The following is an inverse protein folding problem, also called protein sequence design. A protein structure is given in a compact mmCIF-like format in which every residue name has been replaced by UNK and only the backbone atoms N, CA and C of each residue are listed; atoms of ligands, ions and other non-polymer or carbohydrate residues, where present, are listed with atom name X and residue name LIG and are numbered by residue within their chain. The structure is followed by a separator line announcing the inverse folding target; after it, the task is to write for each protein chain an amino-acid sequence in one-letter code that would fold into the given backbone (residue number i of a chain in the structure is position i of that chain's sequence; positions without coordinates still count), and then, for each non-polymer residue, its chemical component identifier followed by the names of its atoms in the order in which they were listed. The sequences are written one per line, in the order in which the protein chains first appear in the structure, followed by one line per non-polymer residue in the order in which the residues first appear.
data_IF_373560829536
#
_entry.id   IF_373560829536
#
_cell.length_a   1.000
_cell.length_b   1.000
_cell.length_c   1.000
_cell.angle_alpha   90.00
_cell.angle_beta   90.00
_cell.angle_gamma   90.00
#
_symmetry.space_group_name_H-M   'P 1'
#
loop_
_entity.id
_entity.type
_entity.pdbx_description
1 polymer ?
#
# COMPACT_ATOMS: atom_id res chain seq x y z
N UNK A 1 -3.21 8.52 10.35
CA UNK A 1 -2.59 9.18 11.01
C UNK A 1 -4.10 10.05 11.57
N UNK A 2 -5.73 9.56 11.81
CA UNK A 2 -6.20 10.44 12.25
C UNK A 2 -6.20 11.13 13.57
N UNK A 3 -6.91 11.86 14.05
CA UNK A 3 -6.49 12.11 15.31
C UNK A 3 -7.60 10.93 16.57
N UNK A 4 -8.06 10.68 15.85
CA UNK A 4 -9.05 9.04 16.75
C UNK A 4 -8.69 7.91 16.37
N UNK A 5 -7.29 7.75 16.16
CA UNK A 5 -6.70 6.79 15.70
C UNK A 5 -5.79 6.49 16.60
N UNK A 6 -5.01 4.94 17.15
CA UNK A 6 -3.91 4.98 17.94
C UNK A 6 -2.63 5.73 17.17
N UNK A 7 -2.20 5.65 15.83
CA UNK A 7 -1.03 6.37 15.70
C UNK A 7 -1.43 8.26 15.76
N UNK A 8 -2.51 8.65 15.39
CA UNK A 8 -2.78 10.00 15.03
C UNK A 8 -2.86 10.23 16.79
N UNK A 9 -3.16 9.37 17.79
CA UNK A 9 -2.49 9.35 19.54
C UNK A 9 -1.24 9.49 19.83
N UNK A 10 -0.43 8.67 18.93
CA UNK A 10 0.92 8.55 19.58
C UNK A 10 2.16 9.48 18.97
N UNK A 11 1.80 9.59 17.43
CA UNK A 11 2.63 10.22 16.59
C UNK A 11 2.23 11.50 16.18
N UNK A 12 2.98 12.90 16.17
CA UNK A 12 2.82 14.07 15.10
C UNK A 12 2.66 13.67 13.55
N UNK A 13 1.56 13.50 12.84
CA UNK A 13 0.93 13.38 11.79
C UNK A 13 1.13 14.25 11.12
N UNK A 14 1.82 14.26 9.77
CA UNK A 14 1.63 15.78 9.08
C UNK A 14 1.06 15.14 7.93
N UNK A 15 -0.26 15.22 6.83
CA UNK A 15 -0.46 14.83 6.41
C UNK A 15 -0.17 15.52 4.78
N UNK A 16 0.16 14.93 3.53
CA UNK A 16 0.34 14.86 2.03
C UNK A 16 -1.13 14.51 1.23
N UNK A 17 -1.21 15.11 -0.01
CA UNK A 17 -2.13 15.08 -0.68
C UNK A 17 -2.11 15.16 -1.98
N UNK A 18 -3.00 14.87 -2.39
CA UNK A 18 -3.32 15.43 -4.31
C UNK A 18 -3.41 16.72 -4.72
N UNK A 19 -2.93 17.01 -5.63
CA UNK A 19 -3.11 18.24 -6.41
C UNK A 19 -4.63 18.39 -6.53
N UNK A 20 -5.10 19.33 -6.66
CA UNK A 20 -6.27 20.19 -7.25
C UNK A 20 -6.86 20.15 -8.55
N UNK A 21 -6.07 20.21 -9.16
CA UNK A 21 -6.28 20.19 -10.70
C UNK A 21 -6.40 19.09 -11.39
N UNK A 22 -5.77 17.85 -10.91
CA UNK A 22 -5.55 16.56 -11.53
C UNK A 22 -5.62 15.46 -10.24
N UNK A 23 -6.17 15.90 -9.34
CA UNK A 23 -5.90 14.94 -8.41
C UNK A 23 -4.72 14.41 -8.14
N UNK A 24 -3.91 13.86 -8.69
CA UNK A 24 -2.93 13.03 -8.13
C UNK A 24 -1.67 13.26 -7.40
N UNK A 25 -1.73 12.04 -6.76
CA UNK A 25 -0.35 12.55 -5.89
C UNK A 25 0.60 13.53 -5.90
N UNK A 26 0.09 14.76 -5.46
CA UNK A 26 1.27 15.88 -4.47
C UNK A 26 2.70 15.28 -4.53
N UNK A 27 3.68 15.05 -4.92
CA UNK A 27 5.27 14.53 -5.10
C UNK A 27 5.73 15.48 -4.41
N UNK A 28 5.66 16.75 -5.43
CA UNK A 28 6.75 18.04 -4.71
C UNK A 28 6.18 18.73 -3.53
N UNK A 29 4.82 18.90 -3.14
CA UNK A 29 4.67 18.99 -2.32
C UNK A 29 4.78 17.89 -1.11
N UNK A 30 5.02 16.77 -1.64
CA UNK A 30 5.16 15.81 -0.73
C UNK A 30 6.83 15.98 0.13
N UNK A 31 7.62 16.46 -1.33
CA UNK A 31 9.10 16.23 -0.65
C UNK A 31 9.28 17.74 -0.18
N UNK A 32 8.53 18.76 -0.37
CA UNK A 32 9.02 20.30 0.67
C UNK A 32 8.88 20.39 1.78
N UNK A 33 7.71 19.33 1.88
CA UNK A 33 7.51 18.95 3.43
C UNK A 33 8.06 18.14 4.27
N UNK A 34 8.57 17.12 3.36
CA UNK A 34 9.63 15.90 4.21
C UNK A 34 11.33 16.96 4.33
N UNK A 35 11.15 17.76 3.43
CA UNK A 35 12.94 18.64 3.70
C UNK A 35 12.30 19.73 4.90
N UNK A 36 11.33 20.02 5.03
CA UNK A 36 10.85 21.21 5.86
C UNK A 36 10.87 20.50 7.38
N UNK A 37 10.13 19.20 7.57
CA UNK A 37 10.00 18.85 8.78
C UNK A 37 11.11 17.55 9.21
N UNK A 38 11.44 16.92 8.35
CA UNK A 38 12.46 16.17 8.81
C UNK A 38 11.53 14.82 9.55
N UNK A 39 10.88 14.21 9.25
CA UNK A 39 9.66 12.98 9.65
C UNK A 39 10.98 11.78 9.37
N UNK A 40 10.59 11.15 10.89
CA UNK A 40 11.69 9.64 10.92
C UNK A 40 10.81 8.69 10.02
N UNK A 41 9.36 8.71 9.19
CA UNK A 41 8.92 8.00 8.43
C UNK A 41 8.43 8.98 7.16
N UNK A 42 8.18 8.51 6.23
CA UNK A 42 7.15 8.47 5.68
C UNK A 42 6.17 7.15 5.00
N UNK A 43 5.10 7.72 5.18
CA UNK A 43 4.09 6.64 4.88
C UNK A 43 3.18 6.40 3.54
N UNK A 44 3.64 5.59 2.85
CA UNK A 44 2.51 5.97 1.44
C UNK A 44 1.58 4.76 1.61
N UNK A 45 1.04 4.12 0.05
CA UNK A 45 -0.29 3.34 -0.10
C UNK A 45 -2.00 3.99 0.16
N UNK A 46 -2.52 3.27 0.23
CA UNK A 46 -4.03 3.89 -0.52
C UNK A 46 -4.96 2.99 -0.31
N UNK A 47 -6.39 3.29 -0.26
CA UNK A 47 -7.30 2.48 0.41
C UNK A 47 -7.99 2.89 -0.99
N UNK A 48 -8.57 3.77 -1.96
CA UNK A 48 -8.88 5.03 -2.77
C UNK A 48 -8.62 5.33 -3.99
N UNK A 49 -7.04 5.63 -3.83
CA UNK A 49 -6.37 6.54 -4.86
C UNK A 49 -6.32 5.06 -6.44
N UNK A 50 -7.27 5.78 -7.30
CA UNK A 50 -7.02 4.88 -8.74
C UNK A 50 -5.89 4.76 -9.31
N UNK A 51 -4.80 5.58 -9.49
CA UNK A 51 -3.78 6.01 -9.98
C UNK A 51 -2.55 4.72 -9.53
N UNK A 52 -1.45 4.97 -10.24
CA UNK A 52 -0.25 4.02 -9.67
C UNK A 52 0.69 5.08 -8.98
N UNK A 53 1.24 4.67 -7.91
CA UNK A 53 1.92 4.95 -7.00
C UNK A 53 3.38 5.39 -7.43
N UNK A 54 4.49 6.15 -7.67
CA UNK A 54 5.76 6.08 -7.84
C UNK A 54 6.25 5.80 -5.98
N UNK A 55 6.58 4.99 -6.28
CA UNK A 55 7.49 4.32 -5.18
C UNK A 55 9.16 4.82 -5.15
N UNK A 56 9.61 4.81 -6.18
CA UNK A 56 11.23 5.07 -6.50
C UNK A 56 10.98 6.79 -6.06
N UNK A 57 9.85 7.71 -6.28
CA UNK A 57 10.34 8.74 -6.31
C UNK A 57 10.11 9.22 -4.80
N UNK A 58 9.11 8.36 -3.93
CA UNK A 58 8.83 8.55 -2.51
C UNK A 58 9.99 8.05 -2.23
N UNK A 59 10.66 6.78 -2.46
CA UNK A 59 12.17 6.44 -1.62
C UNK A 59 13.00 7.40 -1.68
N UNK A 60 13.21 7.70 -2.90
CA UNK A 60 14.36 8.82 -3.36
C UNK A 60 13.76 10.62 -2.18
N UNK A 61 13.08 10.64 -2.22
CA UNK A 61 12.67 11.90 -1.19
C UNK A 61 12.60 11.48 0.55
N UNK A 62 11.93 10.00 0.84
CA UNK A 62 12.27 9.48 2.14
C UNK A 62 14.11 9.62 2.89
N UNK A 63 14.89 8.76 1.67
CA UNK A 63 15.94 8.54 2.27
C UNK A 63 16.98 10.23 2.17
N UNK A 64 16.53 11.20 1.05
CA UNK A 64 17.30 11.92 1.19
C UNK A 64 17.27 12.99 2.40
N UNK A 65 15.94 12.47 2.97
CA UNK A 65 15.37 13.87 4.58
C UNK A 65 15.91 12.45 5.61
N UNK A 66 16.71 11.09 5.38
CA UNK A 66 17.09 10.69 6.77
C UNK A 66 16.03 9.93 7.26
N UNK A 67 14.65 9.75 6.67
CA UNK A 67 13.25 9.07 7.22
C UNK A 67 13.28 7.50 6.46
N UNK A 68 12.77 6.36 7.06
CA UNK A 68 12.05 5.41 6.46
C UNK A 68 11.10 5.72 5.26
N UNK A 69 11.05 5.03 4.48
CA UNK A 69 9.85 4.41 3.83
C UNK A 69 8.89 3.38 4.15
N UNK A 70 7.47 3.74 4.05
CA UNK A 70 6.67 2.41 4.63
C UNK A 70 6.01 2.38 3.52
N UNK A 71 5.49 1.22 3.00
CA UNK A 71 4.55 1.48 2.09
C UNK A 71 3.29 0.13 2.74
N UNK A 72 1.99 0.53 2.64
CA UNK A 72 0.94 -0.40 2.82
C UNK A 72 -0.29 -0.51 1.40
N UNK A 73 0.63 -1.43 1.46
CA UNK A 73 -0.47 -2.13 -0.11
C UNK A 73 -1.51 -3.45 -0.07
N UNK A 74 -2.07 -3.30 1.30
CA UNK A 74 -3.19 -4.04 1.06
C UNK A 74 -4.40 -4.04 0.77
N UNK A 75 -4.45 -3.07 0.06
CA UNK A 75 -5.78 -2.85 -0.94
C UNK A 75 -5.47 -3.17 -2.41
N UNK A 76 -4.09 -3.13 -2.54
CA UNK A 76 -3.35 -3.24 -4.08
C UNK A 76 -2.29 -4.68 -4.32
N UNK A 77 -2.26 -4.87 -3.23
CA UNK A 77 -1.46 -6.21 -3.04
C UNK A 77 -1.69 -7.49 -4.16
N UNK A 78 -2.88 -7.98 -4.07
CA UNK A 78 -3.18 -8.61 -5.15
C UNK A 78 -2.73 -8.49 -6.26
N UNK A 79 -2.98 -7.06 -6.93
CA UNK A 79 -2.47 -6.75 -8.15
C UNK A 79 -0.82 -6.65 -8.35
N UNK A 80 -0.51 -6.60 -7.41
CA UNK A 80 1.16 -6.45 -7.26
C UNK A 80 1.63 -8.02 -7.33
N UNK A 81 1.03 -9.27 -6.55
CA UNK A 81 0.95 -10.31 -6.42
C UNK A 81 1.02 -10.60 -8.14
N UNK A 82 -0.20 -10.54 -8.67
CA UNK A 82 -0.46 -10.62 -10.05
C UNK A 82 0.29 -9.91 -11.30
N UNK A 83 1.25 -9.43 -10.95
CA UNK A 83 2.21 -8.67 -12.11
C UNK A 83 1.23 -7.13 -12.77
N UNK A 84 -0.04 -6.88 -12.06
CA UNK A 84 -0.96 -5.77 -12.44
C UNK A 84 -0.64 -4.41 -12.26
N UNK A 85 0.52 -4.21 -10.93
CA UNK A 85 0.74 -3.14 -10.29
C UNK A 85 2.13 -3.05 -10.17
N UNK A 86 2.72 -2.30 -9.91
CA UNK A 86 4.30 -1.88 -9.66
C UNK A 86 4.63 -2.30 -8.15
N UNK A 87 5.61 -3.42 -7.75
CA UNK A 87 5.56 -3.72 -6.35
C UNK A 87 6.44 -2.66 -5.56
N UNK A 88 6.38 -2.11 -4.54
CA UNK A 88 7.15 -1.38 -3.40
C UNK A 88 8.26 -1.80 -2.85
N UNK A 89 8.24 -3.36 -2.62
CA UNK A 89 9.26 -4.16 -1.94
C UNK A 89 10.83 -3.60 -2.22
N UNK A 90 11.05 -3.67 -4.09
CA UNK A 90 12.31 -2.89 -4.04
C UNK A 90 12.96 -1.81 -3.55
N UNK A 91 11.79 -0.74 -3.67
CA UNK A 91 12.18 0.93 -2.88
C UNK A 91 11.70 0.62 -1.48
N UNK A 92 10.86 0.22 -0.54
CA UNK A 92 10.46 0.67 0.42
C UNK A 92 11.49 -0.02 1.55
N UNK A 93 11.66 0.45 2.94
CA UNK A 93 12.12 -0.34 3.69
C UNK A 93 11.45 -0.92 4.66
N UNK A 94 10.08 -0.64 4.86
CA UNK A 94 9.02 -1.51 5.06
C UNK A 94 7.86 -1.67 4.60
N UNK A 95 7.37 -2.80 4.37
CA UNK A 95 5.84 -2.70 3.44
C UNK A 95 4.83 -3.44 4.06
N UNK A 96 3.82 -3.30 4.43
CA UNK A 96 2.85 -3.72 4.83
C UNK A 96 1.51 -4.17 3.91
N UNK A 97 1.16 -5.26 4.75
CA UNK A 97 -0.32 -5.40 3.66
C UNK A 97 -1.30 -6.38 4.66
N UNK A 98 -2.61 -6.27 4.27
CA UNK A 98 -3.28 -7.37 4.56
C UNK A 98 -3.32 -8.31 3.70
N UNK A 99 -3.90 -9.66 4.34
CA UNK A 99 -4.15 -11.01 3.47
C UNK A 99 -5.47 -10.85 3.09
N UNK A 100 -6.63 -10.46 3.23
CA UNK A 100 -7.99 -10.61 2.82
C UNK A 100 -8.91 -9.44 1.82
N UNK A 101 -7.63 -8.91 1.07
CA UNK A 101 -8.80 -7.83 0.02
C UNK A 101 -7.93 -8.63 -1.48
N UNK A 102 -7.16 -7.87 -2.00
CA UNK A 102 -6.78 -8.66 -3.36
C UNK A 102 -6.15 -9.71 -3.52
N UNK A 103 -5.49 -10.18 -2.35
CA UNK A 103 -5.03 -11.34 -1.93
C UNK A 103 -5.93 -12.11 -2.06
N UNK A 104 -6.86 -11.97 -1.35
CA UNK A 104 -8.22 -13.25 -1.43
C UNK A 104 -7.78 -14.44 -0.29
N UNK A 105 -7.10 -14.07 0.63
CA UNK A 105 -6.67 -14.74 1.32
C UNK A 105 -7.70 -14.81 2.54
N UNK A 106 -7.09 -15.68 3.74
CA UNK A 106 -8.10 -14.83 5.03
C UNK A 106 -7.70 -13.89 6.04
N UNK A 107 -8.75 -13.44 6.85
CA UNK A 107 -8.20 -12.05 7.55
C UNK A 107 -6.94 -11.98 8.35
N UNK A 108 -6.06 -10.70 8.15
CA UNK A 108 -4.69 -11.13 8.60
C UNK A 108 -4.19 -10.24 7.81
N UNK A 109 -2.61 -10.04 8.41
CA UNK A 109 -1.82 -8.84 7.98
C UNK A 109 -0.08 -9.83 7.98
N UNK A 110 0.56 -9.17 6.99
CA UNK A 110 1.95 -9.36 6.90
C UNK A 110 3.03 -8.17 6.77
N UNK A 111 4.04 -7.99 7.67
CA UNK A 111 5.02 -7.20 7.87
C UNK A 111 6.55 -7.88 6.49
N UNK A 112 6.49 -7.02 5.90
CA UNK A 112 7.40 -7.03 5.24
C UNK A 112 9.06 -6.13 5.51
N UNK A 113 10.02 -6.45 5.67
CA UNK A 113 11.38 -5.26 6.04
C UNK A 113 12.55 -5.70 5.21
N UNK A 114 13.80 -4.59 4.98
CA UNK A 114 14.38 -4.99 5.27
C UNK A 114 15.33 -5.38 6.16
N UNK A 115 16.18 -6.59 6.49
CA UNK A 115 17.08 -7.42 7.26
C UNK A 115 17.18 -6.71 8.20
N UNK A 116 17.41 -5.64 8.30
CA UNK A 116 18.37 -4.75 9.57
C UNK A 116 17.32 -4.13 10.62
N UNK A 117 15.94 -3.84 10.09
CA UNK A 117 13.97 -3.89 11.07
C UNK A 117 14.05 -5.43 11.35
N UNK A 118 14.38 -6.53 10.87
CA UNK A 118 13.35 -7.31 11.08
C UNK A 118 13.45 -7.86 12.48
N UNK A 119 14.44 -8.06 13.20
CA UNK A 119 15.34 -7.83 14.71
C UNK A 119 13.99 -6.87 15.68
N UNK A 120 13.89 -5.93 15.17
CA UNK A 120 13.15 -4.99 15.84
C UNK A 120 11.71 -5.07 15.60
N UNK A 121 11.25 -5.40 14.38
CA UNK A 121 9.87 -5.82 14.74
C UNK A 121 9.24 -6.94 14.49
N UNK A 122 10.18 -8.13 15.08
CA UNK A 122 9.60 -9.09 15.06
C UNK A 122 9.59 -9.07 16.83
N UNK A 123 10.32 -8.25 17.57
CA UNK A 123 10.19 -8.11 19.08
C UNK A 123 8.96 -7.23 19.37
N UNK A 124 8.67 -6.09 18.27
CA UNK A 124 7.72 -5.34 18.65
C UNK A 124 6.39 -5.91 18.22
N UNK A 125 6.11 -7.01 17.39
CA UNK A 125 5.34 -7.76 17.10
C UNK A 125 4.98 -9.14 18.39
N UNK A 126 6.03 -9.54 18.80
CA UNK A 126 5.76 -10.58 19.65
C UNK A 126 7.38 -10.60 20.52
N UNK A 127 6.88 -10.52 21.60
CA UNK A 127 5.76 -10.44 22.41
C UNK A 127 5.18 -8.60 22.44
N UNK A 128 5.52 -7.70 21.61
CA UNK A 128 5.16 -6.37 22.35
C UNK A 128 4.17 -6.10 22.24
N UNK A 129 3.33 -6.51 21.07
CA UNK A 129 1.81 -6.56 20.92
C UNK A 129 1.01 -7.45 21.08
N UNK A 130 1.29 -8.56 20.62
CA UNK A 130 0.61 -9.69 20.34
C UNK A 130 1.52 -10.83 21.00
N UNK A 131 0.40 -12.18 21.02
CA UNK A 131 0.59 -13.35 21.95
C UNK A 131 1.12 -14.58 21.13
N UNK A 132 0.04 -15.48 21.59
CA UNK A 132 0.16 -16.97 20.60
C UNK A 132 -0.73 -16.78 19.37
N UNK A 133 0.06 -17.09 18.24
CA UNK A 133 -0.61 -16.39 16.62
C UNK A 133 -1.87 -17.51 16.74
N UNK A 134 -2.85 -17.33 15.57
CA UNK A 134 -3.79 -18.13 15.04
C UNK A 134 -3.46 -18.64 13.75
N UNK A 135 -3.11 -20.12 14.02
CA UNK A 135 -2.00 -21.20 13.13
C UNK A 135 -3.16 -21.32 11.91
N UNK A 136 -4.18 -21.79 12.37
CA UNK A 136 -5.46 -21.64 11.09
C UNK A 136 -5.11 -21.05 10.69
N UNK A 137 -5.02 -19.61 10.52
CA UNK A 137 -4.73 -17.95 9.54
C UNK A 137 -3.68 -18.27 8.78
N UNK A 138 -2.53 -18.98 10.34
CA UNK A 138 -1.44 -18.80 9.00
C UNK A 138 -1.15 -19.81 7.87
N UNK A 139 -1.83 -21.33 8.20
CA UNK A 139 -1.92 -22.57 7.53
C UNK A 139 -2.83 -21.99 6.02
N UNK A 140 -4.53 -21.27 6.59
CA UNK A 140 -5.12 -20.58 5.69
C UNK A 140 -4.33 -19.85 4.21
N UNK A 141 -3.34 -18.94 4.74
CA UNK A 141 -2.36 -17.87 4.32
C UNK A 141 -1.61 -18.67 3.18
N UNK A 142 -0.84 -19.80 4.01
CA UNK A 142 -0.11 -20.59 2.83
C UNK A 142 -0.52 -20.96 1.73
N UNK A 143 -1.97 -21.32 2.24
CA UNK A 143 -3.30 -21.78 0.78
C UNK A 143 -2.96 -20.88 -0.03
N UNK A 144 -3.38 -19.50 0.08
CA UNK A 144 -3.86 -18.65 0.03
C UNK A 144 -2.78 -18.11 -1.26
N UNK A 145 -1.90 -18.15 -1.12
CA UNK A 145 -0.05 -17.16 -1.73
C UNK A 145 0.23 -18.72 -2.23
N UNK A 146 -0.04 -20.10 -2.00
CA UNK A 146 -0.20 -21.01 -3.28
C UNK A 146 -0.91 -20.76 -4.39
N UNK A 147 -2.24 -20.07 -4.12
CA UNK A 147 -3.21 -19.53 -5.16
C UNK A 147 -2.63 -18.89 -6.11
N UNK A 148 -2.04 -17.46 -4.98
CA UNK A 148 -2.03 -16.45 -5.69
C UNK A 148 -0.29 -16.54 -6.83
N UNK A 149 0.44 -17.47 -6.45
CA UNK A 149 1.63 -17.98 -7.59
C UNK A 149 1.08 -18.04 -8.39
N UNK A 150 0.04 -18.97 -9.17
CA UNK A 150 -0.74 -19.98 -10.17
C UNK A 150 -1.00 -18.68 -11.25
N UNK A 151 -0.40 -18.97 -12.85
CA UNK A 151 -1.18 -18.32 -13.60
C UNK A 151 -2.34 -18.00 -13.58
N UNK A 152 -3.58 -18.66 -13.23
CA UNK A 152 -5.00 -18.60 -13.14
C UNK A 152 -5.02 -17.18 -12.12
N UNK A 153 -4.29 -16.89 -11.22
CA UNK A 153 -4.58 -15.42 -10.30
C UNK A 153 -3.65 -14.31 -10.65
N UNK A 154 -3.00 -14.69 -11.94
CA UNK A 154 -2.40 -13.96 -13.20
C UNK A 154 -3.50 -13.37 -14.08
N UNK A 155 -4.53 -14.22 -14.51
CA UNK A 155 -4.93 -13.74 -15.45
C UNK A 155 -6.20 -13.04 -14.48
N UNK A 156 -6.57 -13.63 -13.24
CA UNK A 156 -7.65 -12.93 -12.44
C UNK A 156 -7.59 -11.34 -12.11
N UNK A 157 -6.21 -11.01 -11.89
CA UNK A 157 -5.77 -9.60 -11.55
C UNK A 157 -6.02 -9.11 -12.60
N UNK A 158 -5.93 -9.59 -13.96
CA UNK A 158 -5.06 -8.64 -15.25
C UNK A 158 -7.35 -8.39 -15.68
N UNK A 159 -7.55 -9.62 -15.23
CA UNK A 159 -9.53 -9.17 -15.34
C UNK A 159 -9.86 -8.33 -14.84
N UNK A 160 -9.73 -8.37 -13.44
CA UNK A 160 -10.28 -7.49 -12.28
C UNK A 160 -9.64 -5.34 -13.07
N UNK A 161 -8.75 -5.37 -13.23
CA UNK A 161 -7.93 -4.19 -13.73
C UNK A 161 -8.69 -3.90 -15.18
N UNK A 162 -8.91 -4.93 -15.70
CA UNK A 162 -9.62 -4.87 -17.22
C UNK A 162 -11.00 -3.93 -16.49
N UNK A 163 -11.50 -5.09 -16.26
CA UNK A 163 -12.80 -4.77 -15.42
C UNK A 163 -13.27 -3.04 -15.02
N UNK A 164 -12.37 -2.76 -14.08
CA UNK A 164 -12.29 -1.87 -13.80
C UNK A 164 -12.29 -0.34 -14.72
N UNK A 165 -11.26 -0.50 -15.48
CA UNK A 165 -11.06 0.49 -16.61
C UNK A 165 -12.43 0.56 -17.07
N UNK A 166 -12.97 -0.23 -17.89
CA UNK A 166 -14.74 -0.69 -18.60
C UNK A 166 -15.44 0.71 -17.74
N UNK A 167 -15.35 -0.34 -16.81
CA UNK A 167 -16.43 0.86 -15.30
C UNK A 167 -16.00 2.29 -15.19
N UNK A 168 -15.05 2.63 -15.59
CA UNK A 168 -14.32 3.78 -15.20
C UNK A 168 -14.67 4.60 -16.64
N UNK A 169 -14.44 3.58 -17.74
CA UNK A 169 -14.76 4.97 -18.99
C UNK A 169 -16.12 5.23 -19.15
N UNK A 170 -17.03 3.63 -18.72
CA UNK A 170 -18.66 3.91 -18.93
C UNK A 170 -19.19 4.94 -18.19
N UNK A 171 -18.78 5.14 -16.74
CA UNK A 171 -19.06 6.27 -16.18
C UNK A 171 -18.72 7.37 -16.47
N UNK A 172 -17.34 7.72 -17.15
CA UNK A 172 -17.18 9.06 -17.56
C UNK A 172 -18.07 9.78 -18.93
N UNK A 173 -18.82 8.14 -19.60
CA UNK A 173 -19.38 8.19 -21.23
C UNK A 173 -20.64 8.44 -20.90
N UNK A 174 -21.45 8.01 -19.24
CA UNK A 174 -22.24 8.94 -18.75
C UNK A 174 -22.32 9.72 -18.34
N UNK A 175 -21.62 10.88 -18.60
CA UNK A 175 -21.04 12.16 -17.76
C UNK A 175 -20.86 12.17 -16.16
N UNK A 176 -20.47 10.94 -15.50
CA UNK A 176 -20.22 10.87 -14.49
C UNK A 176 -18.62 11.15 -14.45
N UNK A 177 -18.30 11.96 -13.08
CA UNK A 177 -17.21 12.34 -12.78
C UNK A 177 -15.87 11.53 -12.26
N UNK A 178 -15.08 11.09 -12.85
CA UNK A 178 -14.04 9.79 -12.16
C UNK A 178 -12.95 10.73 -11.75
N UNK A 179 -12.67 10.42 -10.11
CA UNK A 179 -11.83 11.32 -9.86
C UNK A 179 -10.45 10.61 -10.43
N UNK A 180 -9.67 12.33 -10.48
CA UNK A 180 -8.25 11.47 -11.26
C UNK A 180 -8.11 11.04 -12.71
N UNK A 181 -9.27 10.96 -13.03
CA UNK A 181 -10.10 11.04 -15.07
C UNK A 181 -9.65 10.02 -15.48
N UNK A 182 -9.87 8.87 -14.56
CA UNK A 182 -9.83 7.35 -14.27
C UNK A 182 -9.18 6.85 -13.28
N UNK A 183 -8.79 4.80 -13.95
CA UNK A 183 -8.53 4.40 -13.03
C UNK A 183 -7.18 3.79 -13.80
N UNK A 184 -5.97 3.32 -13.03
CA UNK A 184 -5.20 2.45 -13.46
C UNK A 184 -5.05 0.83 -12.79
N UNK A 185 -6.10 0.85 -11.44
CA UNK A 185 -5.90 0.02 -10.96
C UNK A 185 -7.36 -1.28 -10.56
N UNK A 186 -7.90 -1.46 -9.58
CA UNK A 186 -9.13 -2.09 -9.12
C UNK A 186 -10.19 -0.91 -8.48
#
# INVERSE_FOLDING_TARGET
GSPVNVSGNYFNVLPYGVREDDELLDYDAMEKLAKEVHPKMIIGGTSAYSRIIDFERMAAVAHEVGALLMIDMAHFAGLVAGGEYPSPVPWADIVTTTTHKTLRGPRGGIIMCKEEYAKAIDKAVFPGMQGGPLEHVIAAKAVAFGEDLSPAFKEYAKQVKKNEKVLSDELQNRGIRVISGGTDTH
#
